data_IF_576038899355
#
_entry.id   IF_576038899355
#
_cell.length_a   1.000
_cell.length_b   1.000
_cell.length_c   1.000
_cell.angle_alpha   90.00
_cell.angle_beta   90.00
_cell.angle_gamma   90.00
#
_symmetry.space_group_name_H-M   'P 1'
#
loop_
_entity.id
_entity.type
_entity.pdbx_description
1 polymer ?
#
# COMPACT_ATOMS: atom_id res chain seq x y z
N UNK A 1 10.87 43.20 13.39
CA UNK A 1 8.99 43.25 13.92
C UNK A 1 8.72 41.94 12.66
N UNK A 2 7.81 40.78 13.37
CA UNK A 2 7.65 39.56 13.14
C UNK A 2 7.73 39.28 11.37
N UNK A 3 8.18 38.40 11.28
CA UNK A 3 8.13 37.94 9.90
C UNK A 3 7.09 37.14 10.09
N UNK A 4 5.69 37.35 9.25
CA UNK A 4 4.48 37.40 9.16
C UNK A 4 4.78 35.42 7.95
N UNK A 5 4.76 34.71 8.89
CA UNK A 5 5.05 33.16 8.25
C UNK A 5 3.27 32.65 7.88
N UNK A 6 3.17 33.19 6.87
CA UNK A 6 1.87 32.43 5.79
C UNK A 6 1.87 31.04 5.83
N UNK A 7 1.72 30.70 7.31
CA UNK A 7 1.31 29.07 6.94
C UNK A 7 0.15 29.08 6.30
N UNK A 8 0.04 29.07 4.81
CA UNK A 8 -1.30 28.45 4.03
C UNK A 8 -1.25 26.79 4.76
N UNK A 9 -2.08 26.77 5.50
CA UNK A 9 -2.98 25.98 5.77
C UNK A 9 -3.42 24.59 4.81
N UNK A 10 -2.08 23.82 4.25
CA UNK A 10 -2.42 22.75 3.56
C UNK A 10 -3.24 21.97 3.88
N UNK A 11 -4.50 22.59 3.65
CA UNK A 11 -5.92 21.63 3.59
C UNK A 11 -5.86 20.58 2.49
N UNK A 12 -6.29 19.54 2.40
CA UNK A 12 -6.45 18.85 1.38
C UNK A 12 -7.41 19.22 0.59
N UNK A 13 -6.51 19.12 -0.91
CA UNK A 13 -7.37 19.47 -1.90
C UNK A 13 -8.23 18.63 -2.41
N UNK A 14 -8.17 17.35 -1.78
CA UNK A 14 -8.71 16.16 -2.12
C UNK A 14 -9.27 15.01 -1.15
N UNK A 15 -10.94 14.92 -1.82
CA UNK A 15 -11.17 13.83 -0.29
C UNK A 15 -10.57 12.80 -0.32
N UNK A 16 -10.65 11.71 0.94
CA UNK A 16 -10.53 10.82 1.36
C UNK A 16 -11.14 9.65 0.18
N UNK A 17 -9.75 9.09 -0.38
CA UNK A 17 -9.92 8.18 -1.51
C UNK A 17 -11.34 6.76 -1.07
N UNK A 18 -11.38 6.73 0.12
CA UNK A 18 -12.49 5.26 0.87
C UNK A 18 -13.67 6.00 1.01
N UNK A 19 -13.78 7.18 1.98
CA UNK A 19 -15.11 7.45 2.52
C UNK A 19 -15.53 8.84 1.13
N UNK A 20 -14.84 9.02 0.57
CA UNK A 20 -15.05 10.63 -0.06
C UNK A 20 -15.57 11.81 0.46
N UNK A 21 -15.09 11.69 1.36
CA UNK A 21 -14.95 13.03 2.89
C UNK A 21 -13.83 13.59 2.99
N UNK A 22 -14.27 14.85 2.64
CA UNK A 22 -12.30 15.76 3.03
C UNK A 22 -12.25 15.03 4.21
N UNK A 23 -11.03 14.40 4.60
CA UNK A 23 -10.23 14.03 5.67
C UNK A 23 -9.41 15.75 6.30
N UNK A 24 -9.89 16.00 7.55
CA UNK A 24 -9.37 16.81 8.01
C UNK A 24 -7.80 16.79 8.51
N UNK A 25 -7.36 15.36 8.88
CA UNK A 25 -6.07 15.19 9.40
C UNK A 25 -5.38 13.90 8.80
N UNK A 26 -4.66 13.31 8.26
CA UNK A 26 -4.18 12.09 8.55
C UNK A 26 -2.99 11.65 7.19
N UNK A 27 -2.53 10.70 7.42
CA UNK A 27 -1.39 10.35 6.09
C UNK A 27 -1.53 11.00 4.98
N UNK A 28 -0.70 11.43 4.41
CA UNK A 28 -0.44 11.84 2.65
C UNK A 28 -0.08 11.01 1.78
N UNK A 29 -0.56 10.16 0.85
CA UNK A 29 -0.61 9.61 -0.19
C UNK A 29 0.97 10.53 -0.61
N UNK A 30 2.51 9.71 -0.94
CA UNK A 30 3.19 10.50 -1.54
C UNK A 30 3.38 10.52 -3.11
N UNK A 31 2.59 9.74 -3.60
CA UNK A 31 2.17 9.96 -5.24
C UNK A 31 1.39 10.83 -5.43
N UNK A 32 0.31 10.52 -5.35
CA UNK A 32 -1.12 11.26 -5.75
C UNK A 32 -1.93 12.37 -4.57
N UNK A 33 -0.83 12.59 -3.54
CA UNK A 33 -0.86 13.44 -2.45
C UNK A 33 -2.68 13.86 -2.09
N UNK A 34 -3.36 12.78 -2.14
CA UNK A 34 -4.63 12.56 -1.63
C UNK A 34 -4.35 12.14 0.06
N UNK A 35 -4.98 13.32 1.18
CA UNK A 35 -4.91 12.65 2.70
C UNK A 35 -5.76 11.39 2.66
N UNK A 36 -6.14 10.81 3.57
CA UNK A 36 -6.62 9.26 4.04
C UNK A 36 -7.00 9.77 5.56
N UNK A 37 -8.01 8.93 6.11
CA UNK A 37 -8.53 9.01 7.39
C UNK A 37 -7.70 8.10 8.13
N UNK A 38 -6.69 8.11 8.91
CA UNK A 38 -5.96 7.47 9.75
C UNK A 38 -6.71 5.89 10.30
N UNK A 39 -8.08 5.63 10.66
CA UNK A 39 -9.26 4.42 10.33
C UNK A 39 -9.02 3.74 9.11
N UNK A 40 -9.23 4.28 7.87
CA UNK A 40 -9.55 4.40 6.82
C UNK A 40 -8.45 3.38 5.84
N UNK A 41 -7.00 3.74 6.25
CA UNK A 41 -6.11 3.19 5.67
C UNK A 41 -5.79 1.99 5.76
N UNK A 42 -6.19 1.15 6.64
CA UNK A 42 -5.93 -0.43 6.91
C UNK A 42 -7.26 -0.85 5.69
N UNK A 43 -8.28 -0.47 5.67
CA UNK A 43 -9.57 -1.03 4.24
C UNK A 43 -9.47 -0.28 3.26
N UNK A 44 -7.66 0.04 2.99
CA UNK A 44 -7.30 0.59 1.15
C UNK A 44 -6.50 -1.26 0.95
N UNK A 45 -7.08 -1.78 0.30
CA UNK A 45 -6.43 -3.21 -0.50
C UNK A 45 -5.09 -3.21 -1.11
N UNK A 46 -4.44 -2.01 -1.67
CA UNK A 46 -3.44 -1.61 -2.14
C UNK A 46 -2.31 -0.68 -1.78
N UNK A 47 -2.91 -0.24 -0.15
CA UNK A 47 -1.64 1.00 0.65
C UNK A 47 -0.72 0.34 1.03
N UNK A 48 0.38 1.08 0.98
CA UNK A 48 2.16 0.71 1.51
C UNK A 48 1.84 1.90 2.59
N UNK A 49 1.83 1.56 3.61
CA UNK A 49 2.11 2.59 4.67
C UNK A 49 3.49 2.93 4.59
N UNK A 50 4.54 4.08 4.96
CA UNK A 50 5.29 4.42 4.84
C UNK A 50 5.96 4.46 6.72
N UNK A 51 5.18 5.70 6.95
CA UNK A 51 5.40 6.43 7.94
C UNK A 51 3.75 6.50 8.61
N UNK A 52 3.62 6.96 9.90
CA UNK A 52 2.33 7.36 10.39
C UNK A 52 1.76 8.63 9.45
N UNK A 53 2.33 9.48 8.87
CA UNK A 53 1.82 10.63 8.34
C UNK A 53 2.28 10.07 7.07
N UNK A 54 2.49 9.00 6.13
CA UNK A 54 3.11 9.14 5.17
C UNK A 54 2.56 7.75 4.43
N UNK A 55 1.97 7.63 3.48
CA UNK A 55 1.29 6.18 2.76
C UNK A 55 1.42 6.21 1.24
N UNK A 56 1.34 5.13 0.28
CA UNK A 56 0.77 4.82 -1.06
C UNK A 56 -0.25 4.29 -1.06
N UNK A 57 -1.37 5.20 -1.63
CA UNK A 57 -2.56 4.85 -1.88
C UNK A 57 -2.70 4.33 -3.54
N UNK A 58 -2.12 5.06 -4.04
CA UNK A 58 -2.12 4.98 -5.46
C UNK A 58 -0.94 3.88 -6.05
N UNK A 59 -1.06 3.26 -6.03
CA UNK A 59 0.39 1.62 -6.27
C UNK A 59 -0.31 1.15 -7.57
N UNK A 60 -0.37 1.31 -8.39
CA UNK A 60 -0.34 0.45 -9.47
C UNK A 60 -0.15 -1.46 -9.25
N UNK A 61 -1.34 -1.68 -9.37
CA UNK A 61 -1.07 -2.94 -8.57
C UNK A 61 -0.02 -4.24 -9.70
N UNK A 62 1.15 -3.98 -9.22
CA UNK A 62 2.37 -5.01 -9.89
C UNK A 62 3.21 -5.47 -9.05
N UNK A 63 2.43 -5.99 -7.76
CA UNK A 63 4.41 -6.51 -6.60
C UNK A 63 3.27 -7.34 -5.92
N UNK A 64 3.02 -9.04 -6.55
CA UNK A 64 2.94 -9.68 -5.76
C UNK A 64 1.69 -10.38 -4.65
N UNK A 65 0.91 -10.85 -5.69
CA UNK A 65 0.27 -12.20 -5.04
C UNK A 65 1.69 -13.21 -5.15
N UNK A 66 2.35 -14.01 -4.29
CA UNK A 66 3.21 -14.88 -4.88
C UNK A 66 2.06 -15.97 -4.58
N UNK A 67 1.53 -16.63 -5.83
CA UNK A 67 1.13 -17.85 -6.23
C UNK A 67 2.03 -19.12 -5.19
N UNK A 68 1.41 -19.20 -4.10
CA UNK A 68 1.92 -20.52 -3.59
C UNK A 68 1.04 -21.73 -4.03
N UNK A 69 1.91 -21.44 -5.47
CA UNK A 69 1.00 -22.89 -6.31
C UNK A 69 1.94 -24.12 -6.96
N UNK A 70 3.43 -23.37 -7.22
CA UNK A 70 4.33 -24.29 -7.70
C UNK A 70 5.32 -25.25 -6.61
N UNK A 71 4.91 -25.40 -5.41
CA UNK A 71 5.49 -26.77 -5.29
C UNK A 71 4.98 -28.22 -5.51
N UNK A 72 5.44 -28.34 -6.86
CA UNK A 72 4.98 -29.26 -7.87
C UNK A 72 6.77 -30.13 -7.65
N UNK A 73 6.92 -30.90 -6.78
CA UNK A 73 7.93 -31.68 -6.19
C UNK A 73 7.37 -33.32 -7.33
N UNK A 74 7.82 -33.34 -8.45
CA UNK A 74 7.12 -34.21 -9.12
C UNK A 74 8.49 -34.80 -9.47
N UNK A 75 8.95 -36.14 -9.00
CA UNK A 75 10.49 -36.84 -8.92
C UNK A 75 9.85 -38.18 -8.67
N UNK A 76 9.59 -38.57 -9.64
CA UNK A 76 8.61 -40.38 -9.38
C UNK A 76 10.12 -41.32 -8.57
N UNK A 77 9.48 -42.33 -7.63
CA UNK A 77 10.11 -43.25 -7.56
C UNK A 77 10.36 -44.53 -9.00
N UNK A 78 11.21 -44.68 -9.35
CA UNK A 78 11.99 -45.70 -9.79
C UNK A 78 13.18 -45.71 -10.30
N UNK A 79 14.23 -46.24 -9.47
CA UNK A 79 15.27 -46.74 -9.31
C UNK A 79 15.74 -48.12 -9.86
N UNK A 80 15.05 -48.74 -11.05
CA UNK A 80 15.38 -49.85 -11.36
C UNK A 80 17.22 -50.06 -11.48
N UNK A 81 17.23 -50.86 -10.77
CA UNK A 81 18.58 -51.68 -11.47
C UNK A 81 18.85 -53.15 -10.82
N UNK A 82 19.11 -54.51 -12.02
CA UNK A 82 18.74 -55.44 -11.68
C UNK A 82 20.22 -55.72 -11.15
N UNK A 83 20.14 -57.27 -10.92
CA UNK A 83 21.31 -58.51 -10.99
C UNK A 83 21.84 -58.26 -9.74
N UNK A 84 21.91 -59.62 -8.63
CA UNK A 84 22.76 -60.74 -8.78
C UNK A 84 21.82 -62.01 -8.27
#
# INVERSE_FOLDING_TARGET
MAESENVLNLLPDKPCRYCKIMPKSGPKCKNCGCVLHPGYVKYIKNVKIIDDNQVICCTSSEVGQADLSELRVSIDATNVHSSE
#
